data_IF_646857464311
#
_entry.id   IF_646857464311
#
_cell.length_a   1.000
_cell.length_b   1.000
_cell.length_c   1.000
_cell.angle_alpha   90.00
_cell.angle_beta   90.00
_cell.angle_gamma   90.00
#
_symmetry.space_group_name_H-M   'P 1'
#
loop_
_entity.id
_entity.type
_entity.pdbx_description
1 polymer ?
#
# COMPACT_ATOMS: atom_id res chain seq x y z
N UNK A 1 9.30 -11.05 8.19
CA UNK A 1 8.95 -9.90 7.75
C UNK A 1 7.47 -9.86 7.00
N UNK A 2 7.38 -9.08 6.78
CA UNK A 2 5.47 -8.91 5.62
C UNK A 2 6.26 -8.12 4.30
N UNK A 3 5.43 -9.28 3.54
CA UNK A 3 5.57 -8.62 2.12
C UNK A 3 4.11 -8.28 1.40
N UNK A 4 4.15 -7.31 0.69
CA UNK A 4 2.75 -7.03 -0.45
C UNK A 4 2.86 -6.91 -1.77
N UNK A 5 2.36 -8.16 -2.11
CA UNK A 5 2.41 -8.65 -3.64
C UNK A 5 1.31 -7.74 -4.11
N UNK A 6 1.96 -7.22 -5.12
CA UNK A 6 0.56 -6.73 -6.28
C UNK A 6 0.62 -7.71 -7.88
N UNK A 7 -0.26 -8.68 -8.18
CA UNK A 7 -0.63 -9.73 -8.52
C UNK A 7 -1.68 -9.24 -9.75
N UNK A 8 -1.51 -9.19 -10.53
CA UNK A 8 -2.57 -9.20 -11.97
C UNK A 8 -3.57 -10.44 -11.63
N UNK A 9 -5.22 -10.00 -11.95
CA UNK A 9 -6.31 -10.79 -10.98
C UNK A 9 -6.13 -12.19 -11.76
N UNK A 10 -5.67 -12.17 -13.04
CA UNK A 10 -5.75 -13.67 -13.95
C UNK A 10 -4.73 -14.28 -13.45
N UNK A 11 -3.66 -14.01 -12.99
CA UNK A 11 -2.59 -14.53 -12.75
C UNK A 11 -2.68 -15.06 -10.89
N UNK A 12 -3.70 -14.24 -9.75
CA UNK A 12 -3.48 -14.68 -8.49
C UNK A 12 -4.02 -15.69 -7.91
N UNK A 13 -4.99 -16.29 -9.19
CA UNK A 13 -5.54 -17.92 -8.53
C UNK A 13 -4.10 -18.74 -8.67
N UNK A 14 -3.26 -18.46 -9.38
CA UNK A 14 -1.99 -19.43 -9.60
C UNK A 14 -1.57 -19.05 -8.39
N UNK A 15 -1.03 -17.94 -8.23
CA UNK A 15 -0.09 -17.74 -6.61
C UNK A 15 -0.31 -17.98 -5.59
N UNK A 16 -1.96 -18.12 -5.25
CA UNK A 16 -2.46 -18.60 -4.13
C UNK A 16 -2.23 -20.07 -4.03
N UNK A 17 -2.11 -20.52 -5.08
CA UNK A 17 -1.87 -21.95 -4.77
C UNK A 17 -0.99 -22.53 -4.32
N UNK A 18 0.36 -21.93 -5.19
CA UNK A 18 1.29 -21.85 -4.74
C UNK A 18 1.74 -21.37 -3.39
N UNK A 19 1.53 -20.29 -2.85
CA UNK A 19 1.46 -19.99 -1.30
C UNK A 19 0.77 -20.99 -0.43
N UNK A 20 -0.70 -21.69 -0.81
CA UNK A 20 -1.01 -22.46 -0.02
C UNK A 20 -0.31 -23.89 0.02
N UNK A 21 0.85 -23.94 -0.63
CA UNK A 21 1.57 -25.21 -0.16
C UNK A 21 2.58 -24.90 1.05
N UNK A 22 2.65 -23.55 1.08
CA UNK A 22 3.70 -23.29 2.05
C UNK A 22 2.80 -23.09 3.26
N UNK A 23 2.85 -24.09 4.37
CA UNK A 23 2.18 -24.00 5.52
C UNK A 23 2.57 -23.04 6.39
N UNK A 24 4.17 -22.57 6.13
CA UNK A 24 4.50 -21.24 7.38
C UNK A 24 3.72 -19.82 6.80
N UNK A 25 3.41 -19.84 5.43
CA UNK A 25 3.08 -18.54 4.66
C UNK A 25 1.35 -18.20 5.14
N UNK A 26 1.08 -17.11 5.71
CA UNK A 26 -0.35 -16.77 6.31
C UNK A 26 -0.67 -15.60 5.42
N UNK A 27 -1.33 -16.28 3.98
CA UNK A 27 -1.89 -15.16 3.35
C UNK A 27 -3.42 -14.45 3.83
N UNK A 28 -3.09 -12.98 3.74
CA UNK A 28 -4.41 -12.31 3.76
C UNK A 28 -4.89 -11.82 2.48
N UNK A 29 -5.86 -12.09 1.82
CA UNK A 29 -6.36 -11.31 0.42
C UNK A 29 -6.77 -9.89 0.88
N UNK A 30 -6.80 -8.69 0.79
CA UNK A 30 -6.91 -8.16 0.74
C UNK A 30 -8.03 -7.20 -0.21
N UNK A 31 -9.13 -6.46 -0.48
CA UNK A 31 -10.17 -6.11 -1.29
C UNK A 31 -9.11 -4.67 -1.49
N UNK A 32 -9.90 -4.95 -3.63
CA UNK A 32 -9.21 -3.42 -3.95
C UNK A 32 -9.13 -2.03 -3.21
N UNK A 33 -10.10 -1.71 -2.40
CA UNK A 33 -10.09 -0.63 -1.33
C UNK A 33 -9.49 -0.98 -0.92
N UNK A 34 -9.33 -1.98 0.10
CA UNK A 34 -8.16 -1.57 1.10
C UNK A 34 -6.78 -1.75 0.58
N UNK A 35 -6.32 -2.02 -0.37
CA UNK A 35 -4.87 -1.97 -0.97
C UNK A 35 -5.28 -0.58 -1.43
N UNK A 36 -6.45 -0.15 -2.14
CA UNK A 36 -5.84 1.34 -1.65
C UNK A 36 -5.48 2.29 -0.76
N UNK A 37 -6.20 1.81 -0.23
CA UNK A 37 -6.38 2.73 1.09
C UNK A 37 -5.11 2.21 2.10
N UNK A 38 -4.59 1.51 1.91
CA UNK A 38 -2.94 0.98 2.45
C UNK A 38 -1.72 1.34 1.93
N UNK A 39 -2.26 1.51 0.11
CA UNK A 39 -1.04 2.85 -0.53
C UNK A 39 -1.11 3.92 -0.49
N UNK A 40 -2.70 4.42 -0.57
CA UNK A 40 -2.38 6.24 0.32
C UNK A 40 -1.95 6.73 1.34
N UNK A 41 -2.26 5.34 1.99
CA UNK A 41 -1.45 5.77 3.93
C UNK A 41 -0.15 5.61 3.68
N UNK A 42 0.40 4.74 3.21
CA UNK A 42 1.90 4.49 3.17
C UNK A 42 2.34 5.62 1.98
N UNK A 43 2.41 6.51 1.06
CA UNK A 43 2.39 7.40 0.39
C UNK A 43 2.48 8.84 1.57
N UNK A 44 1.17 8.91 2.46
CA UNK A 44 0.92 9.79 3.34
C UNK A 44 2.17 9.72 4.57
N UNK A 45 2.44 8.56 5.21
CA UNK A 45 3.25 8.45 6.06
C UNK A 45 4.80 8.57 5.33
N UNK A 46 5.16 8.35 4.30
CA UNK A 46 6.68 8.64 3.48
C UNK A 46 6.70 10.49 2.85
N UNK A 47 5.40 11.02 3.01
CA UNK A 47 5.79 12.61 2.55
C UNK A 47 5.69 13.33 3.82
N UNK A 48 4.81 12.59 4.72
CA UNK A 48 5.28 13.34 6.46
C UNK A 48 6.81 12.74 6.61
N UNK A 49 6.76 11.77 6.56
CA UNK A 49 8.67 11.33 6.81
C UNK A 49 9.45 11.96 6.42
N UNK A 50 9.30 12.39 4.85
CA UNK A 50 10.31 13.78 3.91
C UNK A 50 9.91 15.01 4.21
N UNK A 51 9.10 15.38 4.90
CA UNK A 51 8.75 16.55 5.24
C UNK A 51 9.24 17.26 6.50
N UNK A 52 9.38 15.69 7.49
CA UNK A 52 10.39 15.99 8.93
C UNK A 52 11.77 16.14 8.38
N UNK A 53 11.98 14.89 7.69
CA UNK A 53 13.82 15.43 7.32
C UNK A 53 14.38 16.49 6.37
N UNK A 54 13.10 17.65 6.02
CA UNK A 54 13.78 18.75 5.41
C UNK A 54 13.66 18.50 3.69
N UNK A 55 13.44 17.74 3.31
CA UNK A 55 13.55 17.43 1.96
C UNK A 55 12.24 17.65 1.31
N UNK A 56 11.24 17.88 1.91
CA UNK A 56 9.95 18.41 0.70
C UNK A 56 8.91 19.35 1.79
N UNK A 57 8.24 20.61 1.43
CA UNK A 57 7.51 21.15 2.12
C UNK A 57 6.14 20.58 1.82
N UNK A 58 5.30 20.02 3.10
CA UNK A 58 4.42 20.08 2.84
C UNK A 58 3.33 20.80 2.25
N UNK A 59 2.39 20.36 1.24
CA UNK A 59 1.35 21.15 0.79
C UNK A 59 0.47 21.81 2.41
N UNK A 60 0.40 22.96 1.91
CA UNK A 60 -0.19 23.76 2.97
C UNK A 60 -1.80 22.97 3.09
N UNK A 61 -2.27 22.44 4.08
CA UNK A 61 -3.79 22.32 4.28
C UNK A 61 -4.76 22.75 3.32
N UNK A 62 -4.68 24.06 3.19
CA UNK A 62 -5.13 24.85 2.31
C UNK A 62 -5.06 24.47 0.78
N UNK A 63 -3.93 24.20 0.46
CA UNK A 63 -3.80 23.44 -0.92
C UNK A 63 -4.15 22.01 -1.01
N UNK A 64 -4.25 20.98 -0.04
CA UNK A 64 -5.17 19.85 -0.01
C UNK A 64 -6.43 20.29 -0.52
N UNK A 65 -7.21 21.00 0.79
CA UNK A 65 -8.30 21.47 0.33
C UNK A 65 -9.36 21.80 -0.92
N UNK A 66 -7.90 22.47 -1.80
CA UNK A 66 -8.37 23.09 -2.83
C UNK A 66 -8.32 22.19 -4.16
N UNK A 67 -7.87 20.96 -3.92
CA UNK A 67 -7.56 20.35 -5.11
C UNK A 67 -9.08 18.81 -5.02
N UNK A 68 -9.71 19.08 -3.85
CA UNK A 68 -10.75 18.29 -3.27
C UNK A 68 -12.06 18.69 -3.62
#
# INVERSE_FOLDING_TARGET
MKVLLDIPDDQSSFFLKVLANFSFVKVKPLTHEKAQAMEDLKEAVEEVKQAKKGEKQLKSMDEFLKEI
#
